data_IF_836827250415
#
_entry.id   IF_836827250415
#
_cell.length_a   1.000
_cell.length_b   1.000
_cell.length_c   1.000
_cell.angle_alpha   90.00
_cell.angle_beta   90.00
_cell.angle_gamma   90.00
#
_symmetry.space_group_name_H-M   'P 1'
#
loop_
_entity.id
_entity.type
_entity.pdbx_description
1 polymer ?
#
# COMPACT_ATOMS: atom_id res chain seq x y z
N UNK A 1 -46.95 -22.52 6.49
CA UNK A 1 -47.79 -21.97 5.46
C UNK A 1 -46.73 -20.94 4.61
N UNK A 2 -46.41 -21.18 3.71
CA UNK A 2 -46.12 -21.73 2.11
C UNK A 2 -45.41 -22.24 1.48
N UNK A 3 -45.46 -23.18 0.79
CA UNK A 3 -44.33 -23.74 -0.26
C UNK A 3 -44.44 -22.85 -1.39
N UNK A 4 -42.93 -22.81 -1.96
CA UNK A 4 -43.52 -22.12 -2.85
C UNK A 4 -41.87 -23.20 -3.84
N UNK A 5 -42.56 -23.76 -4.60
CA UNK A 5 -41.44 -24.54 -5.49
C UNK A 5 -41.31 -23.82 -7.07
N UNK A 6 -40.01 -23.78 -7.17
CA UNK A 6 -39.82 -23.65 -8.71
C UNK A 6 -38.76 -24.43 -9.06
N UNK A 7 -39.22 -24.37 -10.78
CA UNK A 7 -38.75 -25.74 -11.57
C UNK A 7 -37.58 -25.74 -11.91
N UNK A 8 -36.88 -26.85 -12.24
CA UNK A 8 -35.43 -26.95 -13.01
C UNK A 8 -35.46 -26.33 -14.25
N UNK A 9 -34.84 -25.49 -14.51
CA UNK A 9 -34.54 -25.61 -16.20
C UNK A 9 -32.70 -25.85 -16.53
N UNK A 10 -31.88 -26.76 -16.58
CA UNK A 10 -30.83 -27.14 -17.08
C UNK A 10 -31.13 -27.44 -18.30
N UNK A 11 -30.12 -25.64 -18.84
CA UNK A 11 -29.56 -25.34 -20.06
C UNK A 11 -28.49 -25.27 -19.62
N UNK A 12 -27.66 -26.91 -20.68
CA UNK A 12 -26.61 -27.34 -20.87
C UNK A 12 -26.61 -26.90 -22.46
N UNK A 13 -25.98 -25.53 -22.85
CA UNK A 13 -25.10 -25.57 -24.18
C UNK A 13 -23.69 -26.28 -24.50
N UNK A 14 -24.26 -27.59 -24.85
CA UNK A 14 -23.17 -27.82 -25.38
C UNK A 14 -22.80 -27.26 -26.96
N UNK A 15 -21.63 -26.05 -26.59
CA UNK A 15 -21.02 -25.54 -27.84
C UNK A 15 -20.20 -27.01 -28.28
N UNK A 16 -20.67 -28.00 -29.89
CA UNK A 16 -20.17 -28.73 -30.54
C UNK A 16 -19.08 -27.98 -31.64
N UNK A 17 -17.83 -28.37 -30.76
CA UNK A 17 -16.96 -28.06 -31.56
C UNK A 17 -16.36 -28.77 -32.82
N UNK A 18 -16.69 -28.42 -33.98
CA UNK A 18 -17.00 -29.91 -35.32
C UNK A 18 -15.15 -29.31 -35.22
N UNK A 19 -14.32 -30.14 -34.84
CA UNK A 19 -13.09 -30.25 -35.10
C UNK A 19 -13.18 -31.19 -36.61
N UNK A 20 -12.85 -30.41 -38.13
CA UNK A 20 -12.58 -30.89 -38.83
C UNK A 20 -11.40 -31.63 -38.88
N UNK A 21 -11.42 -33.00 -39.03
CA UNK A 21 -10.61 -34.02 -39.20
C UNK A 21 -10.00 -33.51 -40.64
N UNK A 22 -8.93 -32.59 -40.14
CA UNK A 22 -7.71 -32.58 -41.40
C UNK A 22 -7.05 -33.75 -41.02
N UNK A 23 -6.47 -34.34 -41.95
CA UNK A 23 -5.50 -35.40 -41.69
C UNK A 23 -4.19 -34.51 -41.21
N UNK A 24 -3.92 -35.28 -39.90
CA UNK A 24 -2.47 -34.54 -39.48
C UNK A 24 -1.60 -35.17 -40.77
N UNK A 25 -1.12 -34.42 -41.61
CA UNK A 25 -0.23 -34.34 -42.00
C UNK A 25 1.05 -34.90 -41.44
N UNK A 26 2.09 -35.66 -41.67
CA UNK A 26 3.36 -35.96 -40.92
C UNK A 26 3.76 -34.53 -40.48
N UNK A 27 4.56 -34.34 -39.57
CA UNK A 27 4.91 -33.21 -39.78
C UNK A 27 6.45 -32.82 -40.84
N UNK A 28 5.75 -32.31 -41.38
CA UNK A 28 6.45 -31.84 -42.99
C UNK A 28 8.33 -32.15 -42.08
N UNK A 29 9.21 -32.48 -42.29
CA UNK A 29 10.55 -31.92 -42.48
C UNK A 29 11.44 -31.30 -42.85
N UNK A 30 10.61 -30.15 -42.51
CA UNK A 30 11.05 -28.44 -42.04
C UNK A 30 12.13 -28.72 -40.74
N UNK A 31 13.25 -29.29 -41.32
CA UNK A 31 14.17 -29.28 -40.59
C UNK A 31 15.31 -27.88 -40.91
N UNK A 32 16.06 -27.72 -39.94
CA UNK A 32 17.37 -26.31 -40.51
C UNK A 32 18.76 -27.00 -40.65
N UNK A 33 19.14 -26.36 -41.39
CA UNK A 33 20.76 -26.96 -42.28
C UNK A 33 21.63 -26.26 -40.67
N UNK A 34 22.42 -27.19 -39.52
CA UNK A 34 22.66 -27.18 -38.49
C UNK A 34 24.29 -27.20 -38.64
N UNK A 35 24.40 -27.79 -39.91
CA UNK A 35 26.40 -27.59 -40.39
C UNK A 35 26.51 -29.56 -40.17
N UNK A 36 27.48 -29.76 -39.78
CA UNK A 36 27.95 -31.09 -39.74
C UNK A 36 26.53 -32.17 -39.08
N UNK A 37 25.81 -31.54 -38.53
CA UNK A 37 24.50 -33.10 -38.26
C UNK A 37 23.86 -32.30 -39.53
N UNK A 38 23.94 -31.93 -40.14
CA UNK A 38 22.90 -31.74 -41.55
C UNK A 38 21.37 -31.35 -41.23
N UNK A 39 20.28 -31.68 -41.45
CA UNK A 39 19.10 -31.08 -40.91
C UNK A 39 18.75 -31.47 -39.94
N UNK A 40 19.00 -30.41 -38.89
CA UNK A 40 18.31 -30.53 -37.32
C UNK A 40 16.67 -30.09 -37.04
N UNK A 41 16.00 -31.44 -36.20
CA UNK A 41 14.61 -30.43 -36.39
C UNK A 41 13.98 -28.81 -36.16
N UNK A 42 13.17 -28.40 -36.26
CA UNK A 42 12.92 -27.03 -36.10
C UNK A 42 12.86 -26.74 -34.75
N UNK A 43 12.74 -27.50 -33.55
CA UNK A 43 12.49 -27.77 -31.85
C UNK A 43 14.01 -27.90 -31.63
N UNK A 44 14.71 -28.25 -32.26
CA UNK A 44 16.55 -28.43 -31.65
C UNK A 44 17.40 -28.39 -33.01
N UNK A 45 17.12 -26.73 -33.23
CA UNK A 45 18.52 -26.74 -34.37
C UNK A 45 19.58 -26.36 -34.27
N UNK A 46 20.23 -26.44 -33.08
CA UNK A 46 21.78 -26.70 -32.44
C UNK A 46 22.61 -27.48 -32.36
N UNK A 47 23.60 -27.82 -33.45
CA UNK A 47 24.38 -29.17 -33.84
C UNK A 47 25.09 -28.95 -32.53
N UNK A 48 25.58 -29.86 -31.97
CA UNK A 48 26.62 -30.35 -30.81
C UNK A 48 27.84 -30.89 -31.47
N UNK A 49 29.16 -31.17 -31.07
CA UNK A 49 30.19 -31.41 -31.37
C UNK A 49 30.73 -33.05 -31.13
N UNK A 50 29.11 -33.14 -30.30
CA UNK A 50 28.79 -34.81 -30.72
C UNK A 50 28.22 -35.16 -31.61
N UNK A 51 27.70 -34.25 -32.93
CA UNK A 51 26.52 -34.08 -33.58
C UNK A 51 25.29 -34.58 -33.28
N UNK A 52 24.82 -34.49 -32.19
CA UNK A 52 23.75 -34.26 -31.35
C UNK A 52 22.91 -33.16 -31.65
N UNK A 53 21.62 -33.23 -32.08
CA UNK A 53 21.04 -31.67 -32.17
C UNK A 53 19.94 -31.63 -31.16
N UNK A 54 20.18 -30.01 -29.93
CA UNK A 54 20.20 -29.76 -29.55
C UNK A 54 19.02 -28.28 -29.74
N UNK A 55 17.81 -27.73 -28.23
CA UNK A 55 18.15 -26.75 -28.47
C UNK A 55 18.80 -25.58 -28.23
N UNK A 56 19.86 -25.70 -27.26
CA UNK A 56 20.64 -24.49 -27.46
C UNK A 56 22.03 -24.97 -26.64
N UNK A 57 23.06 -24.27 -26.60
CA UNK A 57 24.74 -24.47 -26.27
C UNK A 57 25.29 -23.18 -25.46
N UNK A 58 26.08 -23.15 -24.56
CA UNK A 58 26.58 -21.93 -24.04
C UNK A 58 27.19 -21.21 -25.18
N UNK A 59 27.39 -21.72 -26.21
CA UNK A 59 27.94 -20.80 -27.60
C UNK A 59 26.56 -20.02 -28.46
N UNK A 60 25.58 -20.75 -28.36
CA UNK A 60 24.59 -20.41 -29.17
C UNK A 60 22.92 -21.25 -28.50
N UNK A 61 22.39 -19.74 -28.35
CA UNK A 61 21.33 -19.64 -27.54
C UNK A 61 20.51 -18.95 -28.14
N UNK A 62 20.29 -18.74 -29.84
CA UNK A 62 19.50 -17.87 -30.11
C UNK A 62 17.83 -18.25 -29.71
N UNK A 63 17.87 -20.01 -30.10
CA UNK A 63 16.75 -20.00 -30.52
C UNK A 63 15.63 -20.27 -28.57
N UNK A 64 16.30 -20.18 -27.52
CA UNK A 64 16.24 -19.72 -26.18
C UNK A 64 15.40 -18.52 -26.66
N UNK A 65 16.41 -17.47 -26.88
CA UNK A 65 16.14 -15.75 -26.69
C UNK A 65 15.08 -15.52 -27.66
N UNK A 66 15.02 -16.22 -29.22
CA UNK A 66 13.80 -16.07 -29.36
C UNK A 66 12.54 -16.47 -28.71
N UNK A 67 12.47 -17.02 -27.97
CA UNK A 67 11.13 -17.74 -27.14
C UNK A 67 11.05 -16.94 -25.77
N UNK A 68 11.74 -15.96 -25.52
CA UNK A 68 12.20 -15.73 -24.25
C UNK A 68 12.12 -16.50 -23.24
N UNK A 69 13.14 -17.28 -23.53
CA UNK A 69 13.75 -18.69 -22.39
C UNK A 69 15.41 -18.43 -22.32
N UNK A 70 15.25 -19.27 -21.22
CA UNK A 70 16.92 -18.55 -20.82
C UNK A 70 17.74 -20.66 -21.43
N UNK A 71 18.63 -20.47 -22.07
CA UNK A 71 19.39 -22.00 -22.80
C UNK A 71 20.22 -22.45 -21.04
N UNK A 72 19.72 -23.80 -20.99
CA UNK A 72 19.93 -24.41 -19.96
C UNK A 72 21.36 -25.36 -20.66
N UNK A 73 22.95 -24.98 -20.24
CA UNK A 73 24.07 -25.55 -21.18
C UNK A 73 23.68 -26.88 -20.39
N UNK A 74 23.34 -27.36 -19.01
CA UNK A 74 23.78 -29.29 -18.65
C UNK A 74 22.74 -29.86 -19.22
N UNK A 75 21.28 -29.33 -19.88
CA UNK A 75 20.65 -30.35 -20.19
C UNK A 75 20.40 -29.81 -21.57
N UNK A 76 20.81 -29.24 -22.39
CA UNK A 76 21.14 -28.65 -23.60
C UNK A 76 19.55 -28.36 -24.25
N UNK A 77 18.61 -27.85 -22.86
CA UNK A 77 16.80 -27.15 -23.58
C UNK A 77 16.98 -25.76 -23.11
N UNK A 78 15.80 -25.22 -23.72
CA UNK A 78 15.76 -24.49 -23.25
C UNK A 78 14.33 -24.57 -21.84
N UNK A 79 14.91 -23.65 -20.96
CA UNK A 79 14.04 -23.64 -19.68
C UNK A 79 13.90 -22.02 -19.24
N UNK A 80 12.55 -21.53 -18.49
CA UNK A 80 12.38 -20.72 -18.09
C UNK A 80 12.96 -19.61 -17.39
N UNK A 81 13.74 -19.93 -16.93
CA UNK A 81 14.86 -19.99 -15.98
C UNK A 81 16.16 -20.94 -15.23
N UNK A 82 17.32 -20.02 -15.65
CA UNK A 82 18.07 -21.00 -14.71
C UNK A 82 18.64 -20.54 -13.20
N UNK A 83 18.29 -19.77 -13.09
CA UNK A 83 18.14 -19.11 -11.71
C UNK A 83 17.63 -17.80 -10.92
N UNK A 84 17.16 -17.34 -10.16
CA UNK A 84 16.16 -16.49 -9.27
C UNK A 84 16.63 -14.97 -10.24
N UNK A 85 17.25 -14.32 -11.09
CA UNK A 85 18.06 -13.10 -11.69
C UNK A 85 17.02 -13.94 -12.96
N UNK A 86 16.95 -14.80 -13.60
CA UNK A 86 16.11 -15.01 -14.69
C UNK A 86 15.19 -14.45 -14.60
N UNK A 87 13.73 -14.32 -13.63
CA UNK A 87 12.95 -14.44 -13.44
C UNK A 87 12.36 -13.12 -12.70
N UNK A 88 12.04 -12.23 -14.00
CA UNK A 88 11.61 -10.68 -13.65
C UNK A 88 10.39 -10.52 -13.42
N UNK A 89 9.73 -11.01 -13.41
CA UNK A 89 8.00 -10.85 -13.29
C UNK A 89 7.60 -10.88 -12.00
N UNK A 90 7.08 -9.84 -11.41
CA UNK A 90 6.55 -9.46 -9.93
C UNK A 90 6.07 -10.86 -9.38
N UNK A 91 5.10 -11.50 -9.66
CA UNK A 91 4.42 -12.86 -9.78
C UNK A 91 5.16 -13.91 -9.81
N UNK A 92 5.73 -14.38 -10.16
CA UNK A 92 7.14 -15.29 -10.38
C UNK A 92 8.35 -15.06 -10.58
N UNK A 93 9.08 -14.59 -9.69
CA UNK A 93 10.11 -13.70 -9.24
C UNK A 93 11.19 -15.04 -8.59
N UNK A 94 10.88 -16.01 -8.60
CA UNK A 94 11.69 -17.37 -7.80
C UNK A 94 12.05 -18.66 -8.83
N UNK A 95 13.32 -19.01 -9.84
CA UNK A 95 13.35 -20.32 -10.13
C UNK A 95 13.41 -21.48 -9.51
N UNK A 96 12.28 -22.15 -9.88
CA UNK A 96 12.19 -23.48 -9.27
C UNK A 96 12.36 -24.52 -10.69
N UNK A 97 12.46 -25.76 -10.25
CA UNK A 97 12.80 -26.86 -11.64
C UNK A 97 12.77 -26.44 -13.05
N UNK A 98 13.46 -25.05 -13.20
CA UNK A 98 13.80 -24.76 -14.16
C UNK A 98 11.97 -23.52 -15.15
N UNK A 99 11.51 -23.09 -14.15
CA UNK A 99 10.15 -22.21 -14.05
C UNK A 99 9.97 -21.40 -13.18
N UNK A 100 9.74 -20.33 -13.96
CA UNK A 100 10.02 -19.26 -12.76
C UNK A 100 8.34 -19.24 -12.12
N UNK A 101 8.23 -19.07 -10.37
CA UNK A 101 7.56 -19.37 -9.70
C UNK A 101 7.38 -18.18 -8.70
N UNK A 102 6.07 -17.73 -8.03
CA UNK A 102 6.03 -16.74 -7.09
C UNK A 102 7.28 -17.18 -5.51
N UNK A 103 7.57 -15.99 -5.47
CA UNK A 103 8.89 -15.34 -4.80
C UNK A 103 8.11 -16.14 -3.31
N UNK A 104 9.38 -16.50 -2.23
CA UNK A 104 8.78 -16.73 -0.90
C UNK A 104 10.05 -16.10 -0.17
N UNK A 105 11.21 -15.72 -0.83
CA UNK A 105 12.42 -15.09 -0.10
C UNK A 105 12.64 -13.81 -1.13
N UNK A 106 12.83 -12.35 -0.07
CA UNK A 106 13.02 -10.98 -0.45
C UNK A 106 14.17 -11.64 -1.62
N UNK A 107 15.11 -12.15 -1.40
CA UNK A 107 16.41 -12.08 -2.54
C UNK A 107 15.67 -12.33 -3.75
N UNK A 108 14.94 -13.00 -3.70
CA UNK A 108 14.46 -13.37 -5.78
C UNK A 108 13.78 -11.88 -6.01
N UNK A 109 13.39 -10.73 -5.16
CA UNK A 109 12.93 -9.62 -5.75
C UNK A 109 13.58 -8.64 -6.28
N UNK A 110 15.25 -9.08 -5.90
CA UNK A 110 16.13 -7.52 -6.26
C UNK A 110 16.03 -7.35 -7.92
N UNK A 111 16.16 -9.05 -8.60
CA UNK A 111 15.85 -8.10 -10.50
C UNK A 111 14.87 -8.51 -11.12
N UNK A 112 13.52 -7.65 -10.05
CA UNK A 112 12.41 -7.77 -10.82
C UNK A 112 11.94 -6.08 -11.52
N UNK A 113 11.78 -6.59 -12.62
CA UNK A 113 11.01 -5.29 -13.26
C UNK A 113 10.12 -4.53 -12.71
N UNK A 114 10.59 -2.84 -12.58
CA UNK A 114 9.21 -2.28 -12.25
C UNK A 114 9.00 -1.83 -10.75
N UNK A 115 10.13 -2.56 -10.07
CA UNK A 115 10.06 -2.61 -8.64
C UNK A 115 11.94 -1.59 -8.45
N UNK A 116 12.51 -1.18 -7.35
CA UNK A 116 13.40 -0.48 -7.12
C UNK A 116 14.33 -1.65 -6.86
N UNK A 117 15.56 -1.62 -7.84
CA UNK A 117 16.47 -2.71 -8.13
C UNK A 117 17.18 -3.04 -6.76
N UNK A 118 17.30 -2.41 -5.59
CA UNK A 118 17.57 -3.72 -4.52
C UNK A 118 16.45 -3.30 -3.56
N UNK A 119 16.31 -4.71 -2.98
CA UNK A 119 15.59 -4.21 -1.15
C UNK A 119 14.38 -4.24 -1.40
N UNK A 120 13.45 -5.33 -2.37
CA UNK A 120 12.03 -5.11 -2.61
C UNK A 120 12.11 -6.67 -1.50
N UNK A 121 10.28 -6.51 -0.77
CA UNK A 121 9.96 -7.71 -0.14
C UNK A 121 9.27 -8.45 -1.23
N UNK A 122 9.13 -9.94 -0.55
CA UNK A 122 8.17 -10.79 -0.75
C UNK A 122 6.75 -10.80 0.08
N UNK A 123 6.05 -10.16 -0.63
CA UNK A 123 4.44 -10.72 0.04
C UNK A 123 4.35 -11.72 0.56
N UNK A 124 2.99 -11.69 1.20
CA UNK A 124 2.16 -13.33 1.98
C UNK A 124 1.59 -14.16 0.57
N UNK A 125 1.25 -13.03 -0.53
CA UNK A 125 0.58 -13.67 -1.59
C UNK A 125 2.22 -14.51 -2.48
N UNK A 126 2.83 -14.32 -2.50
CA UNK A 126 4.20 -14.62 -3.22
C UNK A 126 4.77 -13.68 -4.08
N UNK A 127 3.86 -12.14 -4.49
CA UNK A 127 3.93 -11.35 -5.37
C UNK A 127 5.32 -10.53 -4.49
N UNK A 128 6.40 -9.84 -5.45
CA UNK A 128 7.29 -9.15 -5.22
C UNK A 128 6.76 -7.99 -5.29
N UNK A 129 7.07 -6.98 -3.93
CA UNK A 129 6.76 -5.25 -3.88
C UNK A 129 7.83 -4.80 -3.25
N UNK A 130 7.67 -3.12 -3.10
CA UNK A 130 8.52 -2.55 -2.87
C UNK A 130 9.09 -2.71 -1.20
N UNK A 131 7.54 -2.57 -0.42
CA UNK A 131 7.67 -2.94 1.14
C UNK A 131 6.56 -3.81 1.15
N UNK A 132 6.66 -4.05 3.13
CA UNK A 132 5.41 -4.62 3.61
C UNK A 132 5.78 -4.49 5.19
N UNK A 133 4.20 -3.85 5.75
CA UNK A 133 5.01 -3.57 7.11
C UNK A 133 5.82 -4.22 8.21
N UNK A 134 5.78 -5.38 7.91
CA UNK A 134 7.41 -6.00 8.17
C UNK A 134 8.44 -6.28 7.59
N UNK A 135 8.76 -5.65 6.68
CA UNK A 135 10.27 -5.58 6.23
C UNK A 135 10.71 -3.87 5.84
N UNK A 136 9.54 -2.90 5.70
CA UNK A 136 10.18 -1.60 5.69
C UNK A 136 11.34 -1.22 6.48
N UNK A 137 11.70 -1.68 7.65
CA UNK A 137 12.41 -1.13 8.05
C UNK A 137 14.05 -1.12 7.44
N UNK A 138 13.89 -2.51 6.60
CA UNK A 138 14.98 -2.77 5.88
C UNK A 138 14.90 -2.60 4.57
N UNK A 139 13.56 -2.71 3.76
CA UNK A 139 13.64 -2.22 2.61
C UNK A 139 13.36 -0.87 1.81
N UNK A 140 12.87 -0.39 2.95
CA UNK A 140 12.54 1.26 2.14
C UNK A 140 13.74 2.22 2.83
N UNK A 141 14.27 2.85 2.09
CA UNK A 141 15.40 3.77 2.34
C UNK A 141 15.25 4.10 3.37
N UNK A 142 16.29 5.02 3.90
CA UNK A 142 16.41 5.74 5.06
C UNK A 142 15.55 5.81 5.86
N UNK A 143 14.92 4.18 6.09
CA UNK A 143 13.82 3.44 7.54
C UNK A 143 12.46 4.54 6.98
N UNK A 144 12.26 4.52 5.79
CA UNK A 144 11.05 5.15 5.38
C UNK A 144 9.66 3.77 5.62
N UNK A 145 8.51 4.02 6.29
CA UNK A 145 7.53 3.76 6.29
C UNK A 145 6.92 3.39 5.03
N UNK A 146 6.33 1.84 5.12
CA UNK A 146 5.71 1.31 3.91
C UNK A 146 3.95 1.27 4.12
N UNK A 147 3.59 1.96 2.81
CA UNK A 147 1.65 2.21 2.69
C UNK A 147 1.24 0.93 2.51
N UNK A 148 0.83 0.51 3.44
CA UNK A 148 -0.11 -1.20 3.40
C UNK A 148 -0.93 -1.72 2.70
N UNK A 149 -1.83 -0.53 1.98
CA UNK A 149 -2.29 -0.41 0.43
C UNK A 149 -1.87 -0.82 -0.37
N UNK A 150 -0.81 0.13 -0.80
CA UNK A 150 -0.09 0.37 -2.39
C UNK A 150 1.40 -0.48 -2.44
N UNK A 151 1.63 -1.32 -0.89
CA UNK A 151 3.14 -2.04 -1.00
C UNK A 151 4.39 -1.10 -1.49
N UNK A 152 4.03 0.51 -1.22
CA UNK A 152 5.17 1.11 -1.86
C UNK A 152 5.69 1.88 -0.19
N UNK A 153 7.00 2.34 -0.93
CA UNK A 153 7.50 2.91 0.34
C UNK A 153 7.53 4.31 0.40
N UNK A 154 6.97 5.22 1.60
CA UNK A 154 6.21 6.65 2.04
C UNK A 154 7.62 7.17 1.72
N UNK A 155 7.31 8.68 1.94
CA UNK A 155 8.39 10.03 1.97
C UNK A 155 8.28 10.40 3.55
N UNK A 156 7.37 9.42 4.34
CA UNK A 156 7.94 9.75 5.64
C UNK A 156 8.47 8.53 6.49
N UNK A 157 9.45 8.89 7.28
CA UNK A 157 10.35 7.56 8.41
C UNK A 157 9.56 7.48 9.46
N UNK A 158 9.30 6.07 9.61
CA UNK A 158 8.73 5.20 10.29
C UNK A 158 8.74 6.00 12.11
N UNK A 159 7.81 6.06 12.60
CA UNK A 159 7.79 6.65 13.99
C UNK A 159 7.71 8.94 14.11
N UNK A 160 7.73 9.02 12.76
CA UNK A 160 8.22 10.44 12.64
C UNK A 160 6.89 11.34 12.67
N UNK A 161 5.60 10.74 12.73
CA UNK A 161 4.36 11.93 12.69
C UNK A 161 4.11 11.54 14.12
N UNK A 162 3.52 13.10 14.73
CA UNK A 162 3.27 13.04 16.07
C UNK A 162 1.35 12.96 16.09
N UNK A 163 1.07 13.34 16.96
CA UNK A 163 -0.68 13.34 17.20
C UNK A 163 -1.00 14.45 15.66
N UNK A 164 -1.87 13.99 15.81
CA UNK A 164 -3.06 14.27 14.58
C UNK A 164 -2.53 14.99 13.50
N UNK A 165 -0.67 14.11 13.15
CA UNK A 165 -0.77 14.51 11.53
C UNK A 165 -0.94 13.24 10.40
N UNK A 166 -0.97 14.27 9.52
CA UNK A 166 -1.37 12.68 8.56
C UNK A 166 -0.56 11.77 8.18
N UNK A 167 -1.43 10.52 8.18
CA UNK A 167 -0.67 9.38 7.86
C UNK A 167 -1.06 8.39 7.11
N UNK A 168 -0.41 7.23 6.15
CA UNK A 168 -0.74 6.57 5.32
C UNK A 168 -0.50 4.99 6.08
N UNK A 169 0.33 4.75 6.85
CA UNK A 169 0.50 4.03 7.60
C UNK A 169 0.33 3.74 9.16
N UNK A 170 0.22 3.27 10.27
CA UNK A 170 0.18 3.22 11.59
C UNK A 170 1.80 3.16 11.80
N UNK A 171 2.70 2.74 11.34
CA UNK A 171 4.08 2.56 11.50
C UNK A 171 4.62 3.98 11.11
N UNK A 172 4.35 4.89 10.26
CA UNK A 172 4.74 6.07 10.44
C UNK A 172 4.26 7.29 11.61
N UNK A 173 3.05 6.32 12.56
CA UNK A 173 3.02 7.05 14.07
C UNK A 173 3.54 6.62 15.15
N UNK A 174 4.58 7.86 15.56
CA UNK A 174 5.15 7.99 16.56
C UNK A 174 5.17 8.44 17.87
N UNK A 175 6.09 8.47 18.55
CA UNK A 175 5.46 9.46 19.83
C UNK A 175 7.34 10.49 20.24
N UNK A 176 7.55 11.29 20.23
CA UNK A 176 8.69 11.74 20.44
C UNK A 176 9.71 11.27 19.38
N UNK A 177 9.50 10.84 18.11
CA UNK A 177 10.53 10.65 17.27
C UNK A 177 11.11 8.96 17.47
N UNK A 178 10.01 8.15 18.23
CA UNK A 178 10.08 6.59 18.28
C UNK A 178 8.93 6.57 17.99
N UNK A 179 8.67 4.95 17.13
CA UNK A 179 7.66 4.42 17.25
C UNK A 179 6.70 4.00 18.60
N UNK A 180 5.43 4.45 18.29
CA UNK A 180 4.15 4.20 19.00
C UNK A 180 3.67 2.87 18.92
N UNK A 181 3.73 2.06 19.85
CA UNK A 181 2.36 0.86 19.42
C UNK A 181 1.65 1.31 19.97
N UNK A 182 1.15 2.46 20.78
CA UNK A 182 -0.20 3.25 20.63
C UNK A 182 -0.78 4.19 19.81
N UNK A 183 0.01 4.51 18.91
CA UNK A 183 -0.80 5.34 17.63
C UNK A 183 -1.05 4.91 16.61
N UNK A 184 -1.86 4.85 16.20
CA UNK A 184 -2.62 4.45 14.64
C UNK A 184 -2.50 5.40 13.75
N UNK A 185 -2.88 4.93 12.77
CA UNK A 185 -2.62 5.51 11.61
C UNK A 185 -4.63 5.61 11.41
N UNK A 186 -5.36 6.70 11.69
CA UNK A 186 -6.95 6.16 12.32
C UNK A 186 -7.83 7.06 10.98
N UNK A 187 -8.60 6.59 9.87
CA UNK A 187 -9.58 7.33 8.96
C UNK A 187 -9.97 8.39 9.99
N UNK A 188 -9.82 9.92 9.54
CA UNK A 188 -11.17 10.86 10.19
C UNK A 188 -12.59 11.37 9.33
N UNK A 189 -13.18 11.42 10.11
CA UNK A 189 -14.48 12.28 8.83
C UNK A 189 -15.07 13.33 9.53
N UNK A 190 -15.64 14.05 8.59
CA UNK A 190 -15.14 15.51 9.13
C UNK A 190 -16.69 16.11 8.66
N UNK A 191 -17.58 16.80 9.34
CA UNK A 191 -18.71 17.54 9.71
C UNK A 191 -19.80 15.81 9.06
N UNK A 192 -19.66 15.27 8.66
CA UNK A 192 -20.56 13.74 8.33
C UNK A 192 -19.82 12.89 8.42
N UNK A 193 -20.45 11.37 9.10
CA UNK A 193 -20.08 10.62 9.51
C UNK A 193 -19.42 9.30 8.03
N UNK A 194 -19.78 10.04 6.88
CA UNK A 194 -20.07 9.85 5.56
C UNK A 194 -18.08 10.73 4.14
N UNK A 195 -18.13 11.50 5.56
CA UNK A 195 -17.05 12.53 4.56
C UNK A 195 -15.76 12.45 5.01
N UNK A 196 -15.31 11.45 4.30
CA UNK A 196 -13.80 11.31 4.99
C UNK A 196 -13.00 11.87 4.87
N UNK A 197 -12.08 12.16 5.34
CA UNK A 197 -11.40 13.35 5.84
C UNK A 197 -9.40 13.47 6.39
N UNK A 198 -8.72 13.26 4.80
CA UNK A 198 -8.67 14.62 3.78
C UNK A 198 -9.43 13.84 2.56
N UNK A 199 -8.98 12.55 2.77
CA UNK A 199 -9.56 11.82 1.46
C UNK A 199 -9.73 10.71 1.73
N UNK A 200 -9.82 9.59 1.19
CA UNK A 200 -10.00 8.17 0.80
C UNK A 200 -8.84 6.76 1.25
N UNK A 201 -7.99 7.79 1.23
CA UNK A 201 -6.43 6.92 1.82
C UNK A 201 -5.16 7.07 2.28
N UNK A 202 -6.04 8.60 3.69
CA UNK A 202 -5.05 8.98 4.44
C UNK A 202 -6.09 8.86 5.78
N UNK A 203 -5.28 9.19 6.78
CA UNK A 203 -5.48 8.95 8.31
C UNK A 203 -4.50 9.86 8.88
N UNK A 204 -4.80 9.93 10.40
CA UNK A 204 -4.22 10.80 11.27
C UNK A 204 -3.55 9.98 12.37
N UNK A 205 -2.31 10.04 12.79
CA UNK A 205 -2.02 9.25 14.15
C UNK A 205 -2.66 10.05 15.53
N UNK A 206 -3.84 9.01 15.92
CA UNK A 206 -4.33 8.87 16.74
C UNK A 206 -3.62 7.55 17.58
N UNK A 207 -4.01 8.30 19.09
CA UNK A 207 -3.49 7.17 20.13
C UNK A 207 -5.07 6.42 20.67
N UNK A 208 -4.56 4.80 21.11
CA UNK A 208 -5.70 4.07 21.39
C UNK A 208 -5.82 4.77 22.85
N UNK A 209 -7.22 4.57 23.34
CA UNK A 209 -7.77 4.98 24.47
C UNK A 209 -7.35 4.58 25.21
N UNK A 210 -6.36 3.47 25.49
CA UNK A 210 -5.32 2.54 26.38
C UNK A 210 -4.68 3.79 27.44
N UNK A 211 -4.74 3.94 28.38
CA UNK A 211 -4.24 4.87 29.73
C UNK A 211 -4.98 6.19 29.23
N UNK A 212 -6.42 5.99 28.66
CA UNK A 212 -7.52 7.08 28.79
C UNK A 212 -6.71 8.86 28.04
N UNK A 213 -7.90 9.41 27.49
CA UNK A 213 -8.00 10.42 26.69
C UNK A 213 -7.26 11.16 27.37
N UNK A 214 -6.46 12.40 26.78
CA UNK A 214 -5.68 13.89 26.82
C UNK A 214 -6.38 14.91 26.40
N UNK A 215 -6.42 15.90 27.13
CA UNK A 215 -6.76 17.31 25.88
C UNK A 215 -5.73 17.31 24.95
N UNK A 216 -5.61 17.95 24.23
CA UNK A 216 -7.17 18.44 23.31
C UNK A 216 -8.02 17.16 22.99
N UNK A 217 -7.52 16.33 22.70
CA UNK A 217 -7.74 14.54 21.80
C UNK A 217 -8.76 13.94 23.29
N UNK A 218 -9.70 14.45 23.66
CA UNK A 218 -10.24 14.36 25.16
C UNK A 218 -11.62 13.31 24.08
N UNK A 219 -12.00 13.40 22.94
CA UNK A 219 -13.18 12.59 22.60
C UNK A 219 -12.50 11.09 22.10
N UNK A 220 -13.92 10.20 22.34
CA UNK A 220 -13.25 8.53 22.00
C UNK A 220 -14.19 8.46 20.58
N UNK A 221 -13.46 7.92 20.04
CA UNK A 221 -13.68 7.59 18.51
C UNK A 221 -13.78 6.02 18.88
N UNK A 222 -15.05 5.34 18.97
CA UNK A 222 -15.01 3.89 18.83
C UNK A 222 -15.43 3.18 17.57
N UNK A 223 -14.69 2.00 17.83
CA UNK A 223 -15.01 1.10 16.56
C UNK A 223 -14.39 1.13 15.35
N UNK A 224 -13.72 2.19 15.55
CA UNK A 224 -12.40 2.75 14.16
C UNK A 224 -11.22 1.41 13.46
N UNK A 225 -11.06 1.72 12.21
CA UNK A 225 -10.02 0.34 11.67
C UNK A 225 -9.12 1.46 11.62
N UNK A 226 -7.77 0.82 11.69
CA UNK A 226 -6.37 1.43 11.17
C UNK A 226 -6.22 1.43 9.98
N UNK A 227 -5.34 2.16 9.17
CA UNK A 227 -5.16 1.89 8.06
C UNK A 227 -3.77 0.55 7.11
N UNK A 228 -3.42 0.48 8.29
CA UNK A 228 -2.04 -1.38 8.26
C UNK A 228 -3.47 -2.02 8.80
N UNK A 229 -4.80 -1.86 9.75
CA UNK A 229 -5.13 -3.33 10.10
C UNK A 229 -6.89 -3.06 9.63
N UNK A 230 -7.08 -2.83 8.32
CA UNK A 230 -8.81 -2.56 8.08
C UNK A 230 -9.68 -3.68 8.51
N UNK A 231 -9.15 -4.45 9.00
CA UNK A 231 -10.31 -5.93 9.60
C UNK A 231 -10.05 -5.51 11.45
N UNK A 232 -9.31 -5.04 11.92
CA UNK A 232 -9.08 -4.33 12.99
C UNK A 232 -10.20 -3.63 13.34
N UNK A 233 -10.61 -3.56 14.53
CA UNK A 233 -11.56 -2.25 15.04
C UNK A 233 -10.98 -1.93 16.62
N UNK A 234 -10.74 -0.76 16.68
CA UNK A 234 -10.05 -0.03 18.07
C UNK A 234 -11.15 0.67 18.35
N UNK A 235 -10.68 1.72 19.92
CA UNK A 235 -11.08 2.88 20.25
C UNK A 235 -10.06 3.74 20.20
N UNK A 236 -10.13 5.07 20.08
CA UNK A 236 -9.27 6.19 19.77
C UNK A 236 -9.27 7.63 20.37
N UNK A 237 -8.56 8.03 20.97
CA UNK A 237 -8.12 9.42 21.57
C UNK A 237 -8.02 10.45 20.26
N UNK A 238 -9.14 11.33 20.40
CA UNK A 238 -9.16 11.86 18.88
C UNK A 238 -10.19 13.39 19.18
N UNK A 239 -10.71 14.14 18.24
CA UNK A 239 -11.20 15.26 18.23
C UNK A 239 -12.74 14.70 17.73
N UNK A 240 -13.75 15.84 18.51
CA UNK A 240 -15.12 16.09 17.70
C UNK A 240 -15.01 16.33 16.63
N UNK A 241 -15.14 14.97 15.94
CA UNK A 241 -15.12 15.17 13.57
C UNK A 241 -16.35 15.89 13.61
N UNK A 242 -17.06 16.50 14.44
CA UNK A 242 -18.40 16.73 13.46
C UNK A 242 -17.92 18.34 13.71
N UNK A 243 -17.33 19.09 14.12
CA UNK A 243 -17.21 20.19 14.33
C UNK A 243 -15.20 20.62 14.32
N UNK A 244 -14.55 19.76 14.21
CA UNK A 244 -13.10 20.23 14.20
C UNK A 244 -12.42 19.03 13.59
N UNK A 245 -11.28 19.53 12.72
CA UNK A 245 -10.45 18.23 12.35
C UNK A 245 -8.93 18.62 13.29
N UNK A 246 -8.24 17.63 12.79
CA UNK A 246 -6.58 17.34 13.42
C UNK A 246 -6.09 18.60 12.83
N UNK A 247 -6.18 18.99 11.57
CA UNK A 247 -5.21 20.47 11.45
C UNK A 247 -5.88 21.47 12.01
N UNK A 248 -6.67 21.85 12.38
CA UNK A 248 -7.01 22.80 13.10
C UNK A 248 -6.88 22.85 14.33
N UNK A 249 -6.53 21.72 15.61
CA UNK A 249 -6.00 21.57 16.57
C UNK A 249 -4.83 21.86 16.63
N UNK A 250 -4.02 21.26 15.28
CA UNK A 250 -3.00 21.36 15.67
C UNK A 250 -2.15 23.12 15.21
N UNK A 251 -3.11 23.81 14.24
CA UNK A 251 -2.82 25.03 14.22
C UNK A 251 -2.92 25.56 15.67
N UNK A 252 -3.88 25.28 16.07
CA UNK A 252 -3.86 26.35 17.58
C UNK A 252 -2.61 25.54 18.60
N UNK A 253 -2.42 24.70 18.37
CA UNK A 253 -0.87 24.25 19.57
C UNK A 253 0.15 24.93 18.43
N UNK A 254 0.24 24.84 17.59
CA UNK A 254 1.19 25.50 16.68
C UNK A 254 1.20 27.61 17.01
N UNK A 255 0.62 28.01 17.42
CA UNK A 255 0.02 29.79 17.80
C UNK A 255 0.10 29.91 16.27
N UNK A 256 -0.27 29.25 15.51
CA UNK A 256 -0.42 29.78 14.25
C UNK A 256 -1.53 31.10 13.82
N UNK A 257 -0.80 31.90 13.09
CA UNK A 257 -1.64 33.20 13.05
C UNK A 257 -2.47 33.49 11.61
N UNK A 258 -3.71 33.80 11.50
CA UNK A 258 -4.32 34.23 10.44
C UNK A 258 -4.63 36.16 10.51
N UNK A 259 -3.15 36.50 9.60
CA UNK A 259 -3.05 37.65 9.83
C UNK A 259 -4.07 38.56 8.83
N UNK A 260 -4.99 38.52 8.27
CA UNK A 260 -6.22 38.88 7.71
C UNK A 260 -7.30 38.97 8.70
N UNK A 261 -7.28 38.40 9.41
CA UNK A 261 -8.53 37.91 10.46
C UNK A 261 -9.43 37.20 9.89
N UNK A 262 -9.05 36.21 8.62
CA UNK A 262 -10.32 35.45 7.72
C UNK A 262 -10.03 33.75 8.59
N UNK A 263 -11.17 33.42 8.75
CA UNK A 263 -11.40 31.74 9.01
C UNK A 263 -10.73 31.05 7.40
N UNK A 264 -10.49 31.51 6.36
CA UNK A 264 -10.04 30.73 5.65
C UNK A 264 -8.48 30.50 5.58
N UNK A 265 -7.72 31.45 6.45
CA UNK A 265 -6.52 31.53 6.27
C UNK A 265 -5.70 30.01 7.58
N UNK A 266 -6.78 29.58 8.06
CA UNK A 266 -6.83 28.62 9.31
C UNK A 266 -6.98 26.94 8.37
N UNK A 267 -6.72 26.30 8.92
CA UNK A 267 -6.76 25.00 8.49
C UNK A 267 -8.41 24.47 8.14
N UNK A 268 -8.64 23.15 7.47
CA UNK A 268 -10.27 23.25 7.60
C UNK A 268 -11.04 22.84 8.77
N UNK A 269 -11.36 23.57 9.17
CA UNK A 269 -11.77 23.42 11.09
C UNK A 269 -11.71 24.12 11.66
N UNK A 270 -10.92 25.12 11.27
CA UNK A 270 -10.46 26.09 11.89
C UNK A 270 -11.16 27.21 11.59
N UNK A 271 -10.91 28.27 12.58
CA UNK A 271 -11.36 29.74 12.70
C UNK A 271 -10.40 30.63 13.54
N UNK A 272 -10.78 31.88 12.65
CA UNK A 272 -9.83 33.30 13.33
C UNK A 272 -10.38 33.41 14.15
N UNK A 273 -9.48 33.99 15.88
CA UNK A 273 -10.10 34.36 16.88
C UNK A 273 -8.91 34.67 17.52
N UNK A 274 -9.24 36.22 18.16
CA UNK A 274 -8.70 36.16 19.75
C UNK A 274 -8.49 34.87 20.47
N UNK A 275 -7.15 34.40 20.80
CA UNK A 275 -6.99 33.70 21.59
C UNK A 275 -6.32 34.06 23.27
N UNK A 276 -7.08 34.58 24.29
CA UNK A 276 -6.70 35.46 25.22
C UNK A 276 -6.55 36.59 24.86
N UNK A 277 -5.26 37.16 24.97
CA UNK A 277 -4.59 38.85 24.59
C UNK A 277 -3.73 38.46 23.33
N UNK A 278 -3.93 37.20 22.67
CA UNK A 278 -3.19 36.75 21.47
C UNK A 278 -4.04 37.11 20.20
N UNK A 279 -4.36 38.14 19.71
CA UNK A 279 -4.90 38.49 18.54
C UNK A 279 -4.98 37.46 17.23
N UNK A 280 -5.85 37.07 16.49
CA UNK A 280 -5.70 36.57 15.11
C UNK A 280 -4.86 35.20 14.89
N UNK A 281 -5.34 34.64 16.05
CA UNK A 281 -4.90 33.07 16.24
C UNK A 281 -5.64 32.59 15.52
N UNK A 282 -5.01 31.00 14.45
CA UNK A 282 -6.17 30.12 14.11
C UNK A 282 -6.37 29.01 15.46
N UNK A 283 -8.42 28.62 15.57
CA UNK A 283 -8.53 27.99 16.96
C UNK A 283 -9.72 27.35 16.31
N UNK A 284 -10.76 26.56 16.91
CA UNK A 284 -11.53 25.78 16.28
C UNK A 284 -12.42 25.65 17.55
N UNK A 285 -13.75 25.24 16.69
CA UNK A 285 -14.76 25.37 17.73
C UNK A 285 -14.97 24.16 18.63
N UNK A 286 -15.51 24.07 19.86
CA UNK A 286 -15.45 23.68 20.74
C UNK A 286 -17.41 23.59 21.60
N UNK A 287 -17.65 22.08 21.55
CA UNK A 287 -18.62 21.77 22.97
C UNK A 287 -18.17 21.66 24.29
N UNK A 288 -16.94 21.50 24.69
CA UNK A 288 -16.80 21.23 25.89
C UNK A 288 -15.12 21.70 25.96
N UNK A 289 -14.73 22.55 27.29
CA UNK A 289 -13.58 22.60 28.17
C UNK A 289 -12.45 21.74 27.48
N UNK A 290 -13.18 20.46 27.75
CA UNK A 290 -12.15 19.12 27.84
C UNK A 290 -11.88 19.03 26.42
N UNK A 291 -12.02 19.91 25.54
CA UNK A 291 -11.89 19.68 23.93
C UNK A 291 -10.68 20.51 23.61
N UNK A 292 -10.80 21.50 24.34
CA UNK A 292 -9.55 22.61 24.06
C UNK A 292 -7.96 22.21 25.18
N UNK A 293 -6.88 22.42 24.43
CA UNK A 293 -5.69 22.36 24.93
C UNK A 293 -5.47 22.61 26.53
N UNK A 294 -4.82 21.76 27.24
CA UNK A 294 -4.95 22.41 28.50
C UNK A 294 -4.40 23.30 29.29
N UNK A 295 -3.79 24.37 28.90
CA UNK A 295 -2.79 25.29 29.03
C UNK A 295 -3.81 26.51 28.61
N UNK A 296 -3.60 27.45 29.33
CA UNK A 296 -3.79 28.86 29.66
C UNK A 296 -3.46 29.74 28.47
N UNK A 297 -4.31 30.79 27.72
CA UNK A 297 -5.44 30.99 27.63
C UNK A 297 -6.31 29.80 26.74
N UNK A 298 -5.62 29.21 25.61
CA UNK A 298 -6.45 28.05 24.76
C UNK A 298 -7.15 26.96 25.53
N UNK A 299 -7.45 26.90 27.20
CA UNK A 299 -8.19 26.19 28.08
C UNK A 299 -9.05 26.26 28.34
N UNK A 300 -9.76 27.46 27.73
CA UNK A 300 -11.12 27.29 28.03
C UNK A 300 -12.14 27.41 26.64
N UNK A 301 -13.51 26.75 26.60
CA UNK A 301 -13.88 26.92 25.62
C UNK A 301 -15.34 27.44 26.16
N UNK A 302 -15.73 28.54 24.76
CA UNK A 302 -16.75 30.10 24.94
C UNK A 302 -16.39 30.92 23.88
N UNK A 303 -17.53 32.02 24.17
CA UNK A 303 -17.53 32.82 23.43
C UNK A 303 -16.91 34.18 23.95
N UNK A 304 -15.80 34.71 23.64
CA UNK A 304 -15.33 35.65 24.43
C UNK A 304 -16.05 37.00 24.36
N UNK A 305 -17.41 37.23 23.79
CA UNK A 305 -18.22 38.47 23.22
C UNK A 305 -19.58 37.98 22.28
N UNK A 306 -20.36 38.39 23.02
CA UNK A 306 -22.22 37.56 22.92
C UNK A 306 -22.56 37.61 21.36
N UNK A 307 -22.55 36.27 21.29
CA UNK A 307 -23.43 35.61 19.69
C UNK A 307 -22.97 35.11 18.68
N UNK A 308 -21.31 34.82 19.31
CA UNK A 308 -20.69 33.25 18.56
C UNK A 308 -20.96 32.67 18.80
N UNK A 309 -20.23 31.68 17.90
CA UNK A 309 -19.79 29.75 18.67
C UNK A 309 -18.87 29.57 19.60
N UNK A 310 -19.15 28.57 20.42
CA UNK A 310 -17.97 28.44 21.63
C UNK A 310 -16.97 27.97 20.51
N UNK A 311 -15.61 28.59 21.24
CA UNK A 311 -14.46 28.34 20.91
C UNK A 311 -13.18 28.27 21.65
N UNK A 312 -11.89 26.94 21.35
CA UNK A 312 -10.99 27.18 21.91
C UNK A 312 -10.01 28.61 22.26
N UNK A 313 -10.06 28.68 23.34
CA UNK A 313 -9.33 30.00 23.91
C UNK A 313 -10.10 31.53 23.52
N UNK A 314 -10.97 31.02 24.05
CA UNK A 314 -11.91 32.34 24.43
C UNK A 314 -13.52 31.69 25.11
#
# INVERSE_FOLDING_TARGET
>A
MMRVAFFLWSLSFAAGCIIEDRPIAPPGDGGVDAGPCGTCPVDQPVCTSALQCVQCTADDDDYCTAQALVCNPESSTCVGCSGDADCTEPNAARCSDGMCTACDDRRQCDDVDGLPGILNACNDEGVCVDCTPESEAETCPDSRACNPRTEECTDVQIGRLEVCEQCVSDSQCGDDGDVSEAHRCVPMFYETMDNRFPDGDTGFCLKSTDGGCVRPYSVTLFDRPSLSDPAGQGDYCGVDEEIVTCPAVRDLLADTECPDGSDDECATGGICRDVGSLPDRCTYLCGLPAQCPGDPPADTCGSSGGGGDDYCGG
#
